data_IF_691142986331
#
_entry.id   IF_691142986331
#
_cell.length_a   1.000
_cell.length_b   1.000
_cell.length_c   1.000
_cell.angle_alpha   90.00
_cell.angle_beta   90.00
_cell.angle_gamma   90.00
#
_symmetry.space_group_name_H-M   'P 1'
#
loop_
_entity.id
_entity.type
_entity.pdbx_description
1 polymer ?
#
# COMPACT_ATOMS: atom_id res chain seq x y z
N UNK A 1 -8.90 -0.12 -8.10
CA UNK A 1 -8.00 -1.29 -7.88
C UNK A 1 -6.49 -1.10 -7.88
N UNK A 2 -5.91 0.06 -8.99
CA UNK A 2 -4.59 0.18 -8.93
C UNK A 2 -4.62 0.89 -7.49
N UNK A 3 -3.11 0.58 -7.00
CA UNK A 3 -3.45 0.95 -5.75
C UNK A 3 -3.85 0.67 -3.83
N UNK A 4 -4.47 -0.40 -4.55
CA UNK A 4 -4.93 -1.37 -2.99
C UNK A 4 -4.05 -2.34 -3.09
N UNK A 5 -4.27 -3.04 -2.05
CA UNK A 5 -3.24 -4.56 -1.55
C UNK A 5 -4.36 -5.70 -2.08
N UNK A 6 -3.55 -6.30 -1.91
CA UNK A 6 -4.34 -7.82 -2.34
C UNK A 6 -3.60 -8.65 -1.66
N UNK A 7 -4.38 -10.30 -1.10
CA UNK A 7 -3.25 -11.36 -0.89
C UNK A 7 -2.88 -12.18 -2.15
N UNK A 8 -2.08 -12.53 -2.20
CA UNK A 8 -1.18 -13.21 -3.28
C UNK A 8 -0.42 -14.30 -2.67
N UNK A 9 -0.20 -15.77 -3.90
CA UNK A 9 0.35 -16.62 -3.53
C UNK A 9 1.66 -16.26 -4.02
N UNK A 10 2.81 -16.81 -3.41
CA UNK A 10 3.86 -16.88 -3.61
C UNK A 10 4.72 -18.11 -3.83
N UNK A 11 3.71 -19.32 -3.93
CA UNK A 11 4.00 -20.71 -4.02
C UNK A 11 2.61 -21.52 -4.96
N UNK A 12 2.93 -22.57 -5.42
CA UNK A 12 1.80 -23.33 -5.96
C UNK A 12 0.67 -23.61 -5.21
N UNK A 13 -0.49 -24.14 -5.59
CA UNK A 13 -1.54 -24.24 -4.61
C UNK A 13 -1.48 -25.82 -5.16
N UNK A 14 -0.94 -26.54 -3.61
CA UNK A 14 -0.93 -27.71 -3.02
C UNK A 14 -2.27 -28.23 -2.67
N UNK A 15 -3.22 -29.20 -2.76
CA UNK A 15 -4.65 -29.30 -1.68
C UNK A 15 -5.29 -28.23 -1.29
N UNK A 16 -5.29 -27.21 -1.62
CA UNK A 16 -6.15 -26.15 -1.87
C UNK A 16 -4.97 -25.22 -1.05
N UNK A 17 -4.13 -25.76 -0.69
CA UNK A 17 -3.01 -24.44 -0.19
C UNK A 17 -1.52 -23.48 -0.63
N UNK A 18 -1.72 -22.87 -0.45
CA UNK A 18 -0.52 -21.79 -0.95
C UNK A 18 0.23 -21.34 0.20
N UNK A 19 1.48 -20.77 0.30
CA UNK A 19 1.80 -19.29 0.49
C UNK A 19 1.81 -18.31 0.94
N UNK A 20 0.92 -17.73 1.84
CA UNK A 20 0.34 -16.16 0.66
C UNK A 20 1.36 -14.99 1.71
N UNK A 21 0.96 -14.01 0.99
CA UNK A 21 1.29 -12.40 1.14
C UNK A 21 0.65 -11.80 0.76
N UNK A 22 0.84 -10.11 1.06
CA UNK A 22 -0.13 -8.99 0.59
C UNK A 22 0.98 -8.46 -0.23
N UNK A 23 0.46 -8.20 -1.04
CA UNK A 23 0.75 -7.09 -2.51
C UNK A 23 0.22 -5.86 -2.49
N UNK A 24 1.18 -4.96 -2.89
CA UNK A 24 0.42 -3.82 -3.83
C UNK A 24 -0.17 -3.78 -5.28
N UNK A 25 -1.05 -3.63 -5.98
CA UNK A 25 -1.92 -3.51 -7.26
C UNK A 25 -0.45 -2.59 -8.06
N UNK A 26 -0.14 -2.86 -9.05
CA UNK A 26 0.41 -1.51 -9.41
C UNK A 26 -0.16 -1.25 -11.13
N UNK A 27 -0.13 -2.55 -11.92
CA UNK A 27 -0.89 -2.75 -12.46
C UNK A 27 -1.85 -3.96 -13.07
N UNK A 28 -2.83 -3.97 -13.60
CA UNK A 28 -3.81 -4.55 -14.31
C UNK A 28 -3.81 -5.19 -15.62
N UNK A 29 -3.62 -6.24 -15.98
CA UNK A 29 -3.03 -6.70 -17.40
C UNK A 29 -4.44 -7.91 -17.24
N UNK A 30 -5.15 -7.60 -18.78
CA UNK A 30 -6.27 -8.73 -18.88
C UNK A 30 -5.66 -10.06 -19.97
N UNK A 31 -5.36 -11.15 -19.63
CA UNK A 31 -4.99 -12.29 -20.79
C UNK A 31 -6.33 -12.62 -21.12
N UNK A 32 -5.92 -13.54 -22.53
CA UNK A 32 -7.19 -14.14 -23.04
C UNK A 32 -6.85 -15.43 -23.02
N UNK A 33 -5.89 -15.69 -22.32
CA UNK A 33 -5.51 -17.46 -21.86
C UNK A 33 -5.58 -17.89 -20.42
N UNK A 34 -6.10 -18.63 -20.11
CA UNK A 34 -6.09 -19.26 -18.65
C UNK A 34 -4.71 -18.91 -17.93
N UNK A 35 -5.16 -18.55 -16.72
CA UNK A 35 -3.68 -18.06 -15.62
C UNK A 35 -4.03 -19.76 -15.19
N UNK A 36 -2.14 -19.42 -15.39
CA UNK A 36 -2.02 -20.89 -14.09
C UNK A 36 -2.04 -20.41 -12.47
N UNK A 37 -2.33 -21.72 -12.09
CA UNK A 37 -3.14 -21.91 -10.56
C UNK A 37 -2.86 -20.47 -9.47
N UNK A 38 -1.39 -20.71 -9.58
CA UNK A 38 -0.73 -20.34 -8.64
C UNK A 38 -0.81 -18.50 -8.87
N UNK A 39 -1.19 -17.87 -10.19
CA UNK A 39 -1.71 -16.48 -10.06
C UNK A 39 -3.16 -16.26 -9.85
N UNK A 40 -4.03 -17.42 -9.28
CA UNK A 40 -5.11 -17.11 -8.42
C UNK A 40 -5.25 -16.34 -6.80
N UNK A 41 -5.70 -14.76 -7.14
CA UNK A 41 -5.60 -14.27 -5.58
C UNK A 41 -6.88 -14.47 -5.14
N UNK A 42 -7.75 -14.75 -3.88
CA UNK A 42 -8.77 -14.74 -3.72
C UNK A 42 -9.51 -13.26 -3.97
N UNK A 43 -10.43 -12.55 -3.83
CA UNK A 43 -11.39 -11.52 -4.49
C UNK A 43 -11.29 -10.46 -2.87
N UNK A 44 -10.10 -11.07 -1.99
CA UNK A 44 -10.25 -9.74 -0.89
C UNK A 44 -9.03 -9.13 -1.21
N UNK A 45 -9.60 -7.62 -1.33
CA UNK A 45 -8.88 -6.34 -1.92
C UNK A 45 -8.86 -5.13 -0.66
N UNK A 46 -7.63 -4.29 -0.21
CA UNK A 46 -7.69 -3.75 0.98
C UNK A 46 -7.37 -2.24 -0.23
N UNK A 47 -8.54 -1.41 0.48
CA UNK A 47 -7.90 0.30 -0.24
C UNK A 47 -7.01 1.19 0.47
N UNK A 48 -6.18 1.80 0.35
CA UNK A 48 -4.92 2.53 1.36
C UNK A 48 -5.92 3.17 2.39
N UNK A 49 -6.87 3.88 2.68
CA UNK A 49 -7.29 4.05 3.32
C UNK A 49 -7.54 2.98 4.98
N UNK A 50 -8.06 2.21 3.91
CA UNK A 50 -8.49 0.97 5.45
C UNK A 50 -7.23 0.38 5.73
N UNK A 51 -6.40 0.20 5.25
CA UNK A 51 -4.57 -0.06 5.61
C UNK A 51 -4.17 0.91 6.60
N UNK A 52 -4.74 2.03 7.03
CA UNK A 52 -4.51 2.98 7.85
C UNK A 52 -4.81 2.47 9.19
N UNK A 53 -5.86 1.64 8.96
CA UNK A 53 -6.72 0.53 10.46
C UNK A 53 -5.77 -0.69 9.92
N UNK A 54 -4.77 -0.76 10.59
CA UNK A 54 -4.19 -2.01 10.70
C UNK A 54 -5.12 -3.72 11.13
N UNK A 55 -5.50 -2.98 12.17
CA UNK A 55 -6.60 -4.34 12.86
C UNK A 55 -7.57 -4.56 11.86
N UNK A 56 -8.25 -3.72 11.55
CA UNK A 56 -9.55 -4.00 10.25
C UNK A 56 -9.01 -5.16 9.26
N UNK A 57 -8.10 -4.46 8.83
CA UNK A 57 -7.41 -4.88 7.37
C UNK A 57 -7.23 -6.48 7.58
N UNK A 58 -6.41 -6.27 8.71
CA UNK A 58 -5.60 -7.36 9.31
C UNK A 58 -6.66 -8.75 9.29
N UNK A 59 -7.25 -8.08 10.29
CA UNK A 59 -9.09 -9.14 10.28
C UNK A 59 -9.91 -9.75 8.90
N UNK A 60 -9.95 -8.66 8.39
CA UNK A 60 -10.58 -9.09 6.89
C UNK A 60 -10.22 -10.17 5.99
N UNK A 61 -8.15 -9.96 5.49
CA UNK A 61 -7.71 -10.46 5.05
C UNK A 61 -7.02 -11.80 5.83
N UNK A 62 -6.73 -11.99 6.92
CA UNK A 62 -6.51 -13.26 7.93
C UNK A 62 -7.55 -14.64 7.70
N UNK A 63 -8.26 -13.80 7.08
CA UNK A 63 -9.90 -15.23 7.67
C UNK A 63 -9.74 -16.86 6.53
N UNK A 64 -9.70 -17.82 6.99
CA UNK A 64 -9.19 -19.30 6.96
C UNK A 64 -7.86 -19.49 6.68
N UNK A 65 -7.01 -19.20 6.76
CA UNK A 65 -5.53 -19.05 6.52
C UNK A 65 -5.15 -19.99 7.53
N UNK A 66 -3.85 -20.61 7.45
CA UNK A 66 -3.39 -21.49 8.60
C UNK A 66 -2.51 -20.08 9.43
N UNK A 67 -1.52 -20.55 10.49
CA UNK A 67 -1.39 -19.62 11.31
C UNK A 67 0.38 -18.87 10.55
N UNK A 68 0.87 -19.59 9.99
CA UNK A 68 1.92 -19.17 9.45
C UNK A 68 1.42 -18.38 8.36
N UNK A 69 0.65 -18.07 7.77
CA UNK A 69 -0.53 -17.52 6.29
C UNK A 69 -0.79 -16.16 7.06
N UNK A 70 -1.18 -16.56 8.52
CA UNK A 70 -1.48 -15.31 9.09
C UNK A 70 -0.62 -14.28 9.99
N UNK A 71 0.46 -15.13 10.01
CA UNK A 71 1.46 -14.04 10.24
C UNK A 71 2.41 -13.69 9.00
N UNK A 72 2.22 -13.78 7.91
CA UNK A 72 2.80 -13.51 6.69
C UNK A 72 2.41 -12.23 6.44
N UNK A 73 0.47 -12.73 6.49
CA UNK A 73 -0.16 -11.45 5.88
C UNK A 73 0.02 -10.06 7.16
N UNK A 74 0.31 -10.31 8.45
CA UNK A 74 0.38 -9.38 9.31
C UNK A 74 1.75 -8.51 8.87
N UNK A 75 2.84 -9.24 8.71
CA UNK A 75 4.12 -8.77 8.80
C UNK A 75 3.99 -7.52 7.16
N UNK A 76 3.44 -8.30 6.23
CA UNK A 76 3.26 -7.50 4.90
C UNK A 76 2.08 -6.14 5.24
N UNK A 77 1.26 -6.48 5.78
CA UNK A 77 0.36 -4.87 6.18
C UNK A 77 1.25 -4.04 7.05
N UNK A 78 1.87 -4.59 7.76
CA UNK A 78 2.74 -3.41 8.69
C UNK A 78 3.73 -2.98 8.11
N UNK A 79 4.30 -3.53 7.20
CA UNK A 79 5.33 -3.21 5.83
C UNK A 79 4.65 -1.96 5.20
N UNK A 80 3.48 -2.77 4.59
CA UNK A 80 2.38 -1.38 3.75
C UNK A 80 2.23 -0.44 4.13
N UNK A 81 1.26 -0.32 5.50
CA UNK A 81 0.67 0.79 6.14
C UNK A 81 2.35 1.50 6.69
N UNK A 82 3.20 1.64 7.19
CA UNK A 82 4.59 2.04 7.43
C UNK A 82 4.82 2.70 6.19
N UNK A 83 4.77 2.52 4.78
CA UNK A 83 5.15 2.79 3.86
C UNK A 83 4.49 3.78 3.07
N UNK A 84 3.08 3.67 3.45
CA UNK A 84 2.03 4.49 3.26
C UNK A 84 2.22 5.38 4.10
N UNK A 85 2.54 5.45 5.65
CA UNK A 85 2.49 6.72 6.16
C UNK A 85 3.75 7.34 6.23
N UNK A 86 4.53 6.78 5.31
CA UNK A 86 6.06 7.78 5.00
C UNK A 86 5.91 8.15 3.78
N UNK A 87 4.92 7.80 3.08
CA UNK A 87 4.78 8.50 1.93
C UNK A 87 3.99 10.08 2.00
N UNK A 88 3.21 9.49 2.89
CA UNK A 88 2.08 10.69 3.87
C UNK A 88 3.16 11.88 3.93
N UNK A 89 4.25 11.75 4.86
CA UNK A 89 5.07 12.54 5.94
C UNK A 89 5.83 13.06 5.08
N UNK A 90 6.26 12.17 4.03
CA UNK A 90 7.07 13.04 3.02
C UNK A 90 6.57 14.30 1.97
N UNK A 91 5.07 13.54 1.47
CA UNK A 91 4.47 15.17 0.68
C UNK A 91 4.11 15.96 1.91
N UNK A 92 3.70 15.97 2.55
CA UNK A 92 3.32 16.81 3.72
C UNK A 92 5.03 17.63 4.12
N UNK A 93 5.96 16.70 4.26
CA UNK A 93 6.80 17.88 4.13
C UNK A 93 7.89 18.76 2.78
N UNK A 94 7.16 17.95 1.63
CA UNK A 94 7.88 18.95 0.08
C UNK A 94 6.53 20.00 0.82
N UNK A 95 5.42 19.84 1.17
CA UNK A 95 3.97 21.10 0.49
C UNK A 95 4.59 21.97 1.64
N UNK A 96 5.25 21.64 2.83
CA UNK A 96 5.43 22.85 4.02
C UNK A 96 7.49 23.48 3.49
N UNK A 97 7.84 22.58 2.70
CA UNK A 97 8.84 23.21 2.25
C UNK A 97 8.65 24.44 1.13
N UNK A 98 7.91 23.59 0.05
CA UNK A 98 6.98 24.66 -1.10
C UNK A 98 6.58 25.72 -0.36
N UNK A 99 5.82 25.81 0.67
CA UNK A 99 5.05 26.90 1.55
C UNK A 99 6.36 27.93 2.04
N UNK A 100 6.99 27.45 2.58
CA UNK A 100 8.23 28.02 3.43
C UNK A 100 8.98 29.28 2.39
N UNK A 101 9.33 28.12 0.81
CA UNK A 101 10.41 28.75 -0.28
C UNK A 101 9.14 30.22 -0.46
N UNK A 102 8.08 29.74 -0.85
CA UNK A 102 7.34 30.77 -1.28
C UNK A 102 7.48 31.95 -0.12
N UNK A 103 6.92 32.08 0.83
CA UNK A 103 6.80 32.91 2.23
C UNK A 103 8.42 34.07 1.61
N UNK A 104 9.35 32.81 2.18
CA UNK A 104 10.83 33.53 1.60
C UNK A 104 10.92 34.58 0.65
N UNK A 105 10.49 34.13 -0.27
CA UNK A 105 10.52 34.89 -1.55
C UNK A 105 9.85 36.36 -1.34
N UNK A 106 8.08 36.11 -1.34
CA UNK A 106 7.55 37.14 -0.56
C UNK A 106 8.43 38.17 0.11
N UNK A 107 9.06 38.10 1.45
CA UNK A 107 9.87 38.82 2.48
C UNK A 107 10.97 39.14 1.55
N UNK A 108 11.40 38.31 0.78
CA UNK A 108 12.56 39.40 -0.37
C UNK A 108 12.34 40.04 -0.44
N UNK A 109 11.12 40.33 -1.57
CA UNK A 109 10.81 41.18 -2.83
C UNK A 109 10.00 42.24 -2.15
N UNK A 110 9.18 42.29 -1.37
CA UNK A 110 8.38 43.10 0.08
C UNK A 110 9.81 44.34 0.68
N UNK A 111 10.46 43.47 1.21
CA UNK A 111 12.31 44.35 1.30
C UNK A 111 12.87 45.26 0.56
N UNK A 112 13.07 44.88 -0.59
CA UNK A 112 13.20 45.49 -2.07
C UNK A 112 12.58 46.97 -2.66
N UNK A 113 11.28 46.44 -1.94
CA UNK A 113 10.54 47.82 -2.15
C UNK A 113 10.26 48.54 -1.36
N UNK A 114 10.65 48.62 -0.32
CA UNK A 114 11.18 49.73 0.81
C UNK A 114 12.46 50.21 1.19
N UNK A 115 13.30 49.70 0.24
CA UNK A 115 14.85 50.67 0.33
C UNK A 115 15.07 50.99 -0.65
#
# INVERSE_FOLDING_TARGET
>A
MIGNYITVARSKYIKGRARLTVGRIEKIRIRKNGAADWHWSRNQFITAEHLLNLKDSYNYLRHDYCWYNRLAIKMALIYWHNKLLQIKLNSIRYAVKKKRLKLERTLKNGRKDFS
#
